data_IF_221340193752
#
_entry.id   IF_221340193752
#
_cell.length_a   1.000
_cell.length_b   1.000
_cell.length_c   1.000
_cell.angle_alpha   90.00
_cell.angle_beta   90.00
_cell.angle_gamma   90.00
#
_symmetry.space_group_name_H-M   'P 1'
#
loop_
_entity.id
_entity.type
_entity.pdbx_description
1 polymer ?
#
# COMPACT_ATOMS: atom_id res chain seq x y z
N UNK A 1 20.57 -24.29 -3.66
CA UNK A 1 19.63 -23.93 -3.23
C UNK A 1 19.91 -22.52 -2.22
N UNK A 2 18.85 -21.41 -3.39
CA UNK A 2 19.72 -19.72 -2.60
C UNK A 2 19.22 -19.53 -1.52
N UNK A 3 20.14 -19.33 -0.59
CA UNK A 3 20.40 -18.81 0.57
C UNK A 3 19.47 -18.02 0.94
N UNK A 4 18.27 -17.74 1.32
CA UNK A 4 17.41 -16.32 2.02
C UNK A 4 18.67 -15.25 2.38
N UNK A 5 18.04 -14.64 1.47
CA UNK A 5 18.82 -12.89 2.12
C UNK A 5 18.15 -12.53 3.34
N UNK A 6 19.47 -12.40 4.19
CA UNK A 6 18.75 -11.30 6.11
C UNK A 6 17.86 -10.20 5.58
N UNK A 7 17.27 -9.71 4.58
CA UNK A 7 16.38 -8.63 4.68
C UNK A 7 15.30 -9.62 4.25
N UNK A 8 15.23 -10.42 3.42
CA UNK A 8 13.53 -11.49 3.81
C UNK A 8 14.16 -11.84 4.72
N UNK A 9 14.87 -12.35 5.56
CA UNK A 9 14.42 -13.07 7.07
C UNK A 9 13.81 -12.08 7.96
N UNK A 10 14.37 -11.38 7.79
CA UNK A 10 13.85 -9.90 8.79
C UNK A 10 12.65 -9.57 8.46
N UNK A 11 11.83 -9.58 7.24
CA UNK A 11 10.82 -9.08 6.85
C UNK A 11 9.85 -10.31 6.90
N UNK A 12 10.34 -11.50 6.94
CA UNK A 12 9.52 -12.64 7.52
C UNK A 12 9.01 -12.54 9.13
N UNK A 13 10.32 -12.33 9.91
CA UNK A 13 10.16 -12.02 11.40
C UNK A 13 9.17 -10.97 11.61
N UNK A 14 9.46 -10.40 11.10
CA UNK A 14 8.35 -8.53 11.05
C UNK A 14 6.39 -9.18 10.94
N UNK A 15 6.50 -9.98 9.37
CA UNK A 15 5.83 -10.15 9.13
C UNK A 15 4.75 -11.39 10.29
N UNK A 16 5.77 -12.43 10.96
CA UNK A 16 5.20 -12.98 11.82
C UNK A 16 4.58 -12.62 13.08
N UNK A 17 5.45 -11.73 13.41
CA UNK A 17 5.36 -10.30 14.75
C UNK A 17 3.66 -9.82 14.37
N UNK A 18 3.62 -9.43 13.23
CA UNK A 18 1.97 -9.26 13.34
C UNK A 18 0.92 -10.03 12.90
N UNK A 19 1.09 -11.62 13.08
CA UNK A 19 0.46 -12.76 12.29
C UNK A 19 -0.18 -12.75 11.36
N UNK A 20 0.69 -12.00 10.13
CA UNK A 20 0.75 -11.93 8.60
C UNK A 20 1.31 -13.64 7.83
N UNK A 21 0.71 -14.10 7.04
CA UNK A 21 1.08 -14.88 6.07
C UNK A 21 1.84 -14.89 5.54
N UNK A 22 2.90 -14.85 4.92
CA UNK A 22 3.77 -14.10 4.08
C UNK A 22 3.36 -14.72 2.52
N UNK A 23 2.72 -16.02 2.29
CA UNK A 23 2.34 -16.12 0.80
C UNK A 23 1.28 -15.21 0.61
N UNK A 24 0.24 -14.80 1.62
CA UNK A 24 -1.01 -14.30 1.42
C UNK A 24 -1.06 -12.76 1.34
N UNK A 25 -0.08 -12.27 2.15
CA UNK A 25 0.68 -10.71 1.93
C UNK A 25 1.25 -10.39 0.89
N UNK A 26 2.30 -11.34 0.16
CA UNK A 26 2.72 -11.18 -1.25
C UNK A 26 1.54 -11.46 -2.26
N UNK A 27 0.68 -12.13 -2.22
CA UNK A 27 -0.03 -11.82 -3.02
C UNK A 27 -1.13 -10.86 -2.96
N UNK A 28 -1.94 -10.49 -1.70
CA UNK A 28 -2.43 -9.44 -1.70
C UNK A 28 -1.72 -7.77 -2.35
N UNK A 29 -1.15 -7.92 -1.46
CA UNK A 29 -0.34 -6.68 -1.84
C UNK A 29 0.48 -6.36 -3.47
N UNK A 30 0.49 -7.34 -4.07
CA UNK A 30 1.15 -7.48 -5.32
C UNK A 30 -0.59 -6.87 -6.79
N UNK A 31 -1.50 -7.35 -5.84
CA UNK A 31 -2.80 -7.42 -6.40
C UNK A 31 -3.03 -6.12 -6.47
N UNK A 32 -3.37 -5.01 -5.32
CA UNK A 32 -3.11 -3.57 -4.56
C UNK A 32 -2.35 -3.03 -5.56
N UNK A 33 -0.99 -3.19 -5.81
CA UNK A 33 -0.12 -2.57 -6.68
C UNK A 33 -0.55 -2.72 -7.85
N UNK A 34 -1.20 -3.96 -8.26
CA UNK A 34 -1.55 -3.87 -9.89
C UNK A 34 -3.00 -2.97 -9.94
N UNK A 35 -3.75 -2.19 -8.95
CA UNK A 35 -4.82 -1.78 -9.13
C UNK A 35 -4.43 -0.15 -9.36
N UNK A 36 -3.49 -0.16 -8.30
CA UNK A 36 -2.89 1.82 -8.17
C UNK A 36 -2.98 2.31 -8.65
N UNK A 37 -2.80 2.00 -10.41
CA UNK A 37 -2.91 3.06 -11.65
C UNK A 37 -4.29 3.34 -11.95
N UNK A 38 -4.81 2.19 -11.93
CA UNK A 38 -6.07 2.65 -12.20
C UNK A 38 -7.12 3.39 -11.27
N UNK A 39 -6.49 3.01 -9.76
CA UNK A 39 -7.71 4.21 -9.03
C UNK A 39 -6.89 5.90 -9.02
N UNK A 40 -5.61 5.96 -9.40
CA UNK A 40 -4.87 7.16 -9.35
C UNK A 40 -5.62 7.79 -10.91
N UNK A 41 -5.92 6.94 -12.12
CA UNK A 41 -6.39 7.61 -13.43
C UNK A 41 -7.78 7.83 -12.80
N UNK A 42 -8.82 7.00 -11.97
CA UNK A 42 -10.03 7.02 -11.93
C UNK A 42 -10.17 8.97 -10.78
N UNK A 43 -9.44 8.60 -9.75
CA UNK A 43 -9.54 9.80 -8.96
C UNK A 43 -8.92 11.34 -10.03
N UNK A 44 -8.09 10.96 -10.77
CA UNK A 44 -7.71 12.51 -11.67
C UNK A 44 -8.76 12.53 -12.90
N UNK A 45 -9.26 11.61 -13.28
CA UNK A 45 -10.65 11.76 -14.11
C UNK A 45 -12.12 12.47 -13.27
N UNK A 46 -12.37 11.87 -12.72
CA UNK A 46 -13.11 12.38 -11.26
C UNK A 46 -13.01 13.90 -10.59
N UNK A 47 -12.03 14.39 -10.33
CA UNK A 47 -11.51 15.76 -10.16
C UNK A 47 -11.70 16.61 -11.32
N UNK A 48 -11.46 15.90 -12.66
CA UNK A 48 -11.94 16.30 -13.72
C UNK A 48 -13.29 16.78 -13.97
N UNK A 49 -14.26 15.71 -13.85
CA UNK A 49 -15.53 15.88 -13.75
C UNK A 49 -16.65 15.68 -13.08
N UNK A 50 -16.10 17.60 -12.31
CA UNK A 50 -16.79 18.46 -11.43
C UNK A 50 -16.12 18.39 -9.99
N UNK A 51 -16.46 19.54 -9.46
CA UNK A 51 -16.42 20.20 -8.11
C UNK A 51 -18.01 19.50 -7.31
N UNK A 52 -18.01 18.20 -7.83
CA UNK A 52 -19.09 17.70 -6.52
C UNK A 52 -18.90 16.41 -6.21
N UNK A 53 -18.04 16.59 -4.76
CA UNK A 53 -18.51 15.63 -3.70
C UNK A 53 -18.31 16.26 -2.57
N UNK A 54 -19.71 16.03 -2.03
CA UNK A 54 -20.52 16.24 -1.01
C UNK A 54 -19.82 16.24 0.06
N UNK A 55 -19.37 17.21 1.14
CA UNK A 55 -19.03 17.42 2.99
C UNK A 55 -20.09 16.42 3.39
N UNK A 56 -20.11 14.65 3.41
CA UNK A 56 -21.34 14.08 4.12
C UNK A 56 -20.91 12.42 3.86
N UNK A 57 -20.39 12.12 2.62
CA UNK A 57 -20.06 10.54 2.72
C UNK A 57 -18.86 10.12 3.22
N UNK A 58 -17.90 11.01 3.32
CA UNK A 58 -16.44 10.56 3.68
C UNK A 58 -16.07 9.05 4.91
N UNK A 59 -16.97 10.21 5.85
CA UNK A 59 -16.61 8.88 7.20
C UNK A 59 -17.07 7.67 7.01
N UNK A 60 -18.74 7.04 6.31
CA UNK A 60 -19.15 5.96 6.75
C UNK A 60 -18.48 4.91 5.50
N UNK A 61 -18.21 5.29 4.28
CA UNK A 61 -17.26 4.85 3.02
C UNK A 61 -16.03 4.60 3.42
N UNK A 62 -14.88 5.50 4.38
CA UNK A 62 -13.65 5.20 4.94
C UNK A 62 -13.57 3.85 5.51
N UNK A 63 -14.46 3.83 6.56
CA UNK A 63 -14.36 2.77 7.59
C UNK A 63 -14.95 1.41 6.72
N UNK A 64 -15.47 1.37 6.27
CA UNK A 64 -16.17 0.30 5.06
C UNK A 64 -14.72 -0.32 4.53
N UNK A 65 -14.67 0.61 4.05
CA UNK A 65 -13.13 0.36 3.24
C UNK A 65 -11.74 -0.20 3.58
N UNK A 66 -11.27 0.58 5.03
CA UNK A 66 -10.59 -0.19 5.96
C UNK A 66 -10.78 -1.06 6.18
N UNK A 67 -11.87 -1.45 6.92
CA UNK A 67 -12.13 -3.07 7.17
C UNK A 67 -12.11 -3.74 6.11
N UNK A 68 -12.75 -3.43 4.71
CA UNK A 68 -12.33 -4.46 3.59
C UNK A 68 -11.10 -4.94 3.53
N UNK A 69 -10.00 -4.20 3.80
CA UNK A 69 -8.39 -3.88 3.26
C UNK A 69 -7.86 -4.55 4.60
N UNK A 70 -8.30 -4.60 5.55
CA UNK A 70 -7.92 -5.28 6.71
C UNK A 70 -8.25 -7.15 6.66
N UNK A 71 -9.36 -7.14 6.23
CA UNK A 71 -9.93 -8.49 5.79
C UNK A 71 -9.60 -8.99 4.57
N UNK A 72 -8.90 -8.85 3.58
CA UNK A 72 -8.64 -8.73 2.30
C UNK A 72 -8.16 -9.65 2.17
N UNK A 73 -9.04 -10.95 1.50
CA UNK A 73 -8.92 -12.12 0.90
C UNK A 73 -8.73 -12.27 -0.66
N UNK A 74 -7.42 -12.77 -1.01
CA UNK A 74 -7.14 -12.52 -2.28
C UNK A 74 -7.95 -13.86 -3.31
N UNK A 75 -8.08 -14.55 -2.34
CA UNK A 75 -9.25 -15.92 -3.36
C UNK A 75 -10.39 -15.65 -3.65
N UNK A 76 -11.10 -14.69 -3.74
CA UNK A 76 -12.24 -14.20 -4.51
C UNK A 76 -11.76 -13.49 -5.26
N UNK A 77 -11.81 -13.76 -6.31
CA UNK A 77 -11.87 -13.44 -7.83
C UNK A 77 -11.51 -12.10 -7.91
N UNK A 78 -10.69 -11.64 -8.51
CA UNK A 78 -10.18 -10.05 -8.99
C UNK A 78 -10.78 -9.35 -9.53
N UNK A 79 -12.17 -9.49 -10.04
CA UNK A 79 -13.31 -8.76 -10.33
C UNK A 79 -14.17 -8.18 -9.44
N UNK A 80 -13.89 -9.03 -8.43
CA UNK A 80 -14.88 -8.42 -7.31
C UNK A 80 -14.22 -7.62 -6.83
N UNK A 81 -12.94 -7.69 -6.58
CA UNK A 81 -12.08 -6.48 -5.88
C UNK A 81 -11.96 -5.64 -6.42
N UNK A 82 -11.86 -5.53 -7.78
CA UNK A 82 -11.71 -4.23 -8.29
C UNK A 82 -12.90 -3.15 -8.34
N UNK A 83 -13.83 -3.77 -8.96
CA UNK A 83 -15.76 -3.34 -8.89
C UNK A 83 -15.25 -2.72 -7.12
N UNK A 84 -15.43 -3.46 -6.10
CA UNK A 84 -15.31 -3.11 -4.82
C UNK A 84 -14.54 -1.57 -4.33
N UNK A 85 -13.20 -1.79 -4.87
CA UNK A 85 -12.31 -0.99 -4.29
C UNK A 85 -12.31 0.07 -5.21
N UNK A 86 -13.12 0.31 -6.40
CA UNK A 86 -12.96 1.29 -7.24
C UNK A 86 -14.73 2.07 -7.09
N UNK A 87 -15.40 1.09 -6.46
CA UNK A 87 -16.46 2.24 -5.65
C UNK A 87 -16.26 2.26 -4.15
N UNK A 88 -15.98 1.55 -3.66
CA UNK A 88 -15.92 1.99 -1.95
C UNK A 88 -14.28 2.89 -1.26
N UNK A 89 -13.41 2.82 -2.59
CA UNK A 89 -12.36 3.63 -2.30
C UNK A 89 -12.68 5.36 -3.08
N UNK A 90 -13.40 6.33 -2.19
CA UNK A 90 -13.01 7.16 -2.89
C UNK A 90 -11.37 7.51 -2.85
N UNK A 91 -10.54 6.91 -3.69
CA UNK A 91 -9.71 7.39 -4.26
C UNK A 91 -8.46 8.04 -4.08
N UNK A 92 -8.35 8.81 -3.17
CA UNK A 92 -7.42 9.88 -2.51
C UNK A 92 -6.65 9.23 -1.66
N UNK A 93 -7.79 8.13 -0.07
CA UNK A 93 -6.84 7.94 0.66
C UNK A 93 -6.06 6.84 0.65
N UNK A 94 -6.64 6.21 -0.85
CA UNK A 94 -5.87 5.04 -0.65
C UNK A 94 -4.31 5.15 -1.17
N UNK A 95 -4.39 5.74 -2.19
CA UNK A 95 -2.96 6.78 -2.37
C UNK A 95 -2.23 7.30 -1.25
N UNK A 96 -2.48 8.11 -0.54
CA UNK A 96 -2.22 8.44 1.13
C UNK A 96 -1.79 6.60 2.06
N UNK A 97 -2.38 6.00 1.96
CA UNK A 97 -2.12 4.81 2.76
C UNK A 97 -1.03 4.71 2.21
N UNK A 98 -0.68 4.22 0.93
CA UNK A 98 0.09 3.49 -0.02
C UNK A 98 1.59 4.52 -0.01
N UNK A 99 1.33 5.53 0.08
CA UNK A 99 2.82 7.00 0.47
C UNK A 99 2.95 6.76 1.60
N UNK A 100 2.33 6.70 2.54
CA UNK A 100 2.51 6.58 4.00
C UNK A 100 3.67 5.16 4.27
N UNK A 101 3.00 4.07 3.75
CA UNK A 101 3.21 2.73 3.46
C UNK A 101 4.98 2.62 2.64
N UNK A 102 5.40 3.40 1.39
CA UNK A 102 6.21 3.32 1.01
C UNK A 102 7.33 4.03 1.67
N UNK A 103 6.80 5.38 2.32
CA UNK A 103 7.67 6.00 3.60
C UNK A 103 8.36 4.90 4.32
N UNK A 104 7.40 4.13 5.48
CA UNK A 104 8.26 2.63 6.06
C UNK A 104 9.34 2.25 5.21
N UNK A 105 8.95 1.99 4.04
CA UNK A 105 9.64 1.00 2.94
C UNK A 105 10.97 1.91 3.00
N UNK A 106 11.40 3.02 2.44
CA UNK A 106 12.12 3.93 2.65
C UNK A 106 13.18 4.03 3.61
N UNK A 107 12.40 4.13 4.54
CA UNK A 107 13.36 4.13 6.20
C UNK A 107 13.88 2.80 6.24
N UNK A 108 13.06 1.77 6.19
CA UNK A 108 13.96 0.10 6.01
C UNK A 108 15.94 0.35 6.00
N UNK A 109 16.17 -0.39 6.52
CA UNK A 109 18.29 0.02 7.02
C UNK A 109 18.55 -0.77 5.76
N UNK A 110 17.38 -2.13 5.17
CA UNK A 110 17.78 -3.20 3.98
C UNK A 110 17.89 -2.54 2.91
N UNK A 111 18.40 -1.84 1.86
CA UNK A 111 17.96 -1.72 0.57
C UNK A 111 16.44 -0.74 0.75
N UNK A 112 16.37 -0.20 1.33
CA UNK A 112 14.85 0.53 1.64
C UNK A 112 14.73 1.79 0.46
N UNK A 113 15.68 2.68 0.48
CA UNK A 113 15.69 3.18 -0.85
C UNK A 113 15.47 2.16 -1.98
N UNK A 114 16.39 1.63 -2.52
CA UNK A 114 16.02 0.42 -3.43
C UNK A 114 14.75 -0.58 -3.84
N UNK A 115 14.08 -0.78 -2.72
CA UNK A 115 12.48 -0.99 -2.48
C UNK A 115 11.66 0.05 -3.03
N UNK A 116 11.97 1.00 -2.58
CA UNK A 116 11.20 2.30 -2.52
C UNK A 116 11.38 2.56 -3.80
N UNK A 117 12.11 2.36 -5.09
CA UNK A 117 11.92 3.01 -6.02
C UNK A 117 11.82 1.70 -7.10
N UNK A 118 11.88 0.26 -6.82
CA UNK A 118 11.35 -0.31 -7.38
C UNK A 118 9.71 -0.58 -7.62
N UNK A 119 9.14 -0.18 -6.31
CA UNK A 119 7.92 0.09 -6.23
C UNK A 119 7.48 1.46 -6.77
N UNK A 120 8.14 2.66 -6.43
CA UNK A 120 7.83 3.55 -7.31
C UNK A 120 7.57 3.37 -9.40
N UNK A 121 8.75 3.20 -9.75
CA UNK A 121 9.00 3.01 -11.32
C UNK A 121 8.22 1.74 -10.97
N UNK A 122 7.87 0.59 -11.15
CA UNK A 122 7.82 -0.72 -11.22
C UNK A 122 5.68 -0.37 -11.29
N UNK A 123 5.47 0.21 -10.34
CA UNK A 123 4.09 0.06 -9.94
C UNK A 123 3.26 1.39 -9.69
N UNK A 124 3.70 2.17 -9.40
CA UNK A 124 3.08 3.72 -8.66
C UNK A 124 3.02 4.65 -9.84
N UNK A 125 3.96 4.92 -10.58
CA UNK A 125 4.65 5.93 -11.19
C UNK A 125 3.38 5.47 -12.58
N UNK A 126 2.76 6.80 -13.68
CA UNK A 126 1.97 7.06 -14.07
C UNK A 126 2.77 5.93 -15.48
N UNK A 127 3.98 6.09 -16.10
CA UNK A 127 4.34 5.05 -16.69
C UNK A 127 4.53 3.74 -16.60
N UNK A 128 3.82 2.80 -17.32
CA UNK A 128 4.29 1.50 -17.17
C UNK A 128 5.63 0.86 -17.50
N UNK A 129 6.30 0.75 -16.76
CA UNK A 129 7.77 0.19 -16.94
C UNK A 129 7.56 -1.42 -16.65
N UNK A 130 8.29 -1.78 -17.82
CA UNK A 130 9.23 -3.31 -18.03
C UNK A 130 9.69 -3.29 -16.51
N UNK A 131 9.76 -5.11 -16.13
CA UNK A 131 10.90 -5.48 -15.45
C UNK A 131 12.11 -5.65 -15.73
N UNK A 132 12.28 -5.53 -16.96
CA UNK A 132 13.83 -5.42 -17.32
C UNK A 132 14.36 -3.81 -17.58
N UNK A 133 13.50 -3.07 -18.18
CA UNK A 133 13.55 -1.50 -17.83
C UNK A 133 13.85 -1.05 -16.23
N UNK A 134 12.85 -1.25 -15.47
CA UNK A 134 13.42 -0.87 -13.85
C UNK A 134 14.80 -1.88 -13.39
N UNK A 135 14.95 -2.57 -13.61
CA UNK A 135 15.97 -3.24 -13.76
C UNK A 135 17.37 -2.72 -14.44
N UNK A 136 17.32 -2.29 -15.47
CA UNK A 136 18.49 -1.34 -15.99
C UNK A 136 18.50 -0.37 -15.66
N UNK A 137 17.40 0.84 -14.91
CA UNK A 137 17.50 1.82 -14.76
C UNK A 137 18.12 2.28 -13.02
N UNK A 138 17.68 0.87 -12.07
CA UNK A 138 18.71 0.50 -10.89
C UNK A 138 19.96 0.20 -10.96
N UNK A 139 20.50 -0.38 -11.94
CA UNK A 139 21.54 -0.66 -12.41
C UNK A 139 21.63 -1.77 -11.24
N UNK A 140 20.34 -3.03 -11.37
CA UNK A 140 20.43 -4.30 -10.93
C UNK A 140 20.58 -5.50 -11.66
N UNK A 141 21.22 -6.68 -11.42
CA UNK A 141 21.56 -7.80 -12.12
C UNK A 141 19.82 -8.21 -12.43
N UNK A 142 19.73 -8.59 -13.00
CA UNK A 142 17.97 -9.29 -13.38
C UNK A 142 17.65 -10.35 -11.80
N UNK A 143 18.73 -10.94 -11.69
CA UNK A 143 18.84 -11.75 -10.39
C UNK A 143 18.13 -10.83 -9.44
N UNK A 144 19.43 -10.28 -9.08
CA UNK A 144 19.12 -9.77 -7.86
C UNK A 144 17.73 -8.67 -8.19
N UNK A 145 17.41 -8.20 -9.52
CA UNK A 145 16.15 -7.29 -9.14
C UNK A 145 14.72 -7.85 -8.84
N UNK A 146 14.77 -9.66 -9.34
CA UNK A 146 13.85 -10.07 -8.75
C UNK A 146 13.55 -10.41 -7.45
N UNK A 147 14.72 -10.65 -6.70
CA UNK A 147 14.64 -11.02 -5.16
C UNK A 147 14.43 -9.47 -4.34
N UNK A 148 15.31 -8.65 -4.95
CA UNK A 148 14.47 -7.51 -4.74
C UNK A 148 13.34 -6.87 -4.74
N UNK A 149 12.67 -7.11 -5.86
CA UNK A 149 11.03 -6.73 -5.85
C UNK A 149 10.55 -7.35 -5.23
N UNK A 150 10.83 -8.88 -5.12
CA UNK A 150 9.97 -9.93 -3.78
C UNK A 150 9.80 -9.12 -2.13
N UNK A 151 11.07 -8.92 -1.96
CA UNK A 151 11.12 -7.95 -0.39
C UNK A 151 10.36 -7.39 -0.54
N UNK A 152 10.53 -6.25 -1.91
CA UNK A 152 9.47 -4.50 -1.79
C UNK A 152 8.49 -5.09 -1.69
N UNK A 153 7.83 -6.02 -1.79
CA UNK A 153 6.73 -6.16 -2.11
C UNK A 153 6.17 -6.52 -0.84
N UNK A 154 6.48 -7.57 -0.35
CA UNK A 154 6.94 -7.80 1.05
C UNK A 154 6.73 -7.07 2.39
N UNK A 155 7.39 -6.02 2.08
CA UNK A 155 8.24 -5.08 3.22
C UNK A 155 6.39 -4.00 2.87
N UNK A 156 6.39 -3.65 1.81
CA UNK A 156 5.17 -3.08 1.73
C UNK A 156 4.10 -3.69 2.38
N UNK A 157 3.60 -4.84 1.99
CA UNK A 157 2.60 -5.68 2.80
C UNK A 157 2.88 -5.54 4.28
N UNK A 158 4.38 -5.58 4.92
CA UNK A 158 3.89 -5.48 6.08
C UNK A 158 3.87 -4.43 6.85
N UNK A 159 4.11 -3.25 6.41
CA UNK A 159 4.27 -1.62 6.53
C UNK A 159 2.61 -1.56 6.23
N UNK A 160 1.76 -1.97 5.15
CA UNK A 160 0.28 -1.47 5.41
C UNK A 160 -0.57 -2.36 6.09
N UNK A 161 -0.18 -3.92 6.18
CA UNK A 161 -1.17 -4.35 7.19
C UNK A 161 -0.83 -5.11 8.42
N UNK A 162 0.81 -4.57 8.82
CA UNK A 162 1.25 -4.38 10.34
C UNK A 162 0.70 -3.69 11.14
N UNK A 163 0.88 -2.15 10.10
CA UNK A 163 1.28 -0.76 11.00
C UNK A 163 0.24 0.41 9.97
N UNK A 164 0.37 0.31 9.01
CA UNK A 164 -0.83 1.56 8.25
C UNK A 164 -2.05 1.65 8.39
N UNK A 165 -2.58 0.77 7.85
CA UNK A 165 -4.18 -0.50 8.27
C UNK A 165 -4.92 -0.13 9.60
N UNK A 166 -4.04 -1.02 10.15
CA UNK A 166 -4.37 -0.90 11.87
C UNK A 166 -4.69 0.60 12.22
N UNK A 167 -3.21 1.38 11.94
CA UNK A 167 -3.42 2.75 12.62
C UNK A 167 -4.64 3.62 12.16
N UNK A 168 -4.71 3.41 10.74
CA UNK A 168 -5.67 4.19 10.04
C UNK A 168 -7.50 3.53 10.89
N UNK A 169 -7.60 2.62 11.02
CA UNK A 169 -8.82 2.03 11.76
C UNK A 169 -8.87 2.44 13.22
N UNK A 170 -8.02 2.55 14.05
CA UNK A 170 -7.90 2.70 15.38
C UNK A 170 -8.03 4.14 14.81
N UNK A 171 -7.05 5.34 15.02
CA UNK A 171 -7.28 6.59 14.35
C UNK A 171 -8.87 7.02 14.24
N UNK A 172 -9.16 6.49 13.23
CA UNK A 172 -11.16 6.44 12.71
C UNK A 172 -11.52 6.59 13.93
N UNK A 173 -11.70 5.14 14.03
CA UNK A 173 -12.43 4.91 15.37
C UNK A 173 -12.25 5.95 16.54
N UNK A 174 -11.29 6.20 16.88
CA UNK A 174 -10.78 7.43 17.80
C UNK A 174 -11.39 8.79 17.99
N UNK A 175 -11.74 9.11 16.65
CA UNK A 175 -11.77 10.40 16.04
C UNK A 175 -12.82 10.69 15.03
N UNK A 176 -13.91 9.51 14.82
CA UNK A 176 -15.23 9.35 14.16
C UNK A 176 -16.13 10.35 14.97
N UNK A 177 -15.83 10.91 15.88
CA UNK A 177 -16.90 11.76 16.81
C UNK A 177 -16.00 13.32 16.35
N UNK A 178 -15.14 13.51 16.00
CA UNK A 178 -14.53 15.12 15.98
C UNK A 178 -14.37 15.14 14.24
N UNK A 179 -14.51 16.45 13.85
CA UNK A 179 -14.46 16.90 11.99
C UNK A 179 -13.20 16.97 11.80
N UNK A 180 -12.38 16.12 12.61
CA UNK A 180 -11.12 16.12 11.95
C UNK A 180 -10.67 16.50 10.11
N UNK A 181 -9.51 16.91 9.76
CA UNK A 181 -9.42 17.43 8.66
C UNK A 181 -8.70 16.13 8.09
N UNK A 182 -8.77 15.92 6.69
CA UNK A 182 -7.96 14.62 5.99
C UNK A 182 -6.75 14.73 6.16
N UNK A 183 -5.97 15.98 6.25
CA UNK A 183 -4.22 16.13 6.64
C UNK A 183 -4.35 15.93 7.85
N UNK A 184 -5.23 16.51 9.07
CA UNK A 184 -4.74 15.74 10.37
C UNK A 184 -5.48 14.32 10.56
N UNK A 185 -5.70 13.49 10.29
CA UNK A 185 -5.94 11.96 9.77
C UNK A 185 -4.97 11.68 9.48
N UNK A 186 -4.27 11.77 8.68
CA UNK A 186 -3.08 11.07 7.71
C UNK A 186 -1.88 11.31 9.06
N UNK A 187 -1.41 12.85 9.44
CA UNK A 187 -0.70 13.34 10.60
C UNK A 187 -0.57 12.16 11.45
N UNK A 188 -2.07 11.95 11.92
CA UNK A 188 -1.64 11.31 13.31
C UNK A 188 -1.50 10.17 12.72
N UNK A 189 -2.24 9.16 12.09
CA UNK A 189 -1.16 7.77 11.88
C UNK A 189 0.41 8.11 11.36
N UNK A 190 0.91 9.01 10.82
CA UNK A 190 2.19 8.92 10.68
C UNK A 190 2.87 9.02 11.66
N UNK A 191 1.96 9.76 13.51
CA UNK A 191 2.73 10.06 13.93
C UNK A 191 2.40 8.73 15.01
N UNK A 192 1.54 7.62 14.74
CA UNK A 192 1.84 6.33 15.64
C UNK A 192 2.89 5.55 15.75
N UNK A 193 4.27 5.99 14.89
CA UNK A 193 5.26 5.44 14.12
C UNK A 193 5.89 5.30 15.67
N UNK A 194 5.81 6.09 16.58
CA UNK A 194 7.00 6.60 17.46
C UNK A 194 6.46 6.00 18.96
N UNK A 195 5.81 5.27 18.87
CA UNK A 195 5.15 4.65 20.40
C UNK A 195 5.57 2.72 20.70
#
# INVERSE_FOLDING_TARGET
>A
MRTTTKAMQFIEVQAQHFDLDTKQLYSKTKILLGLYRNVVWSVKNRANDYQKEIAGTYGMQLNTALLYLSDFAPERTKDDFETKVNNLFQSHWLIKLIDLGLKYVHDYPYYGEIYADILRLRFLEETKRSDNTVSELLSLERSTYYDRKKEAILLLGVSLWGLVIPNAISTYKRFVHLSISEDDFFERIAREKEK
#
